data_IF_844462991248
#
_entry.id   IF_844462991248
#
_cell.length_a   1.000
_cell.length_b   1.000
_cell.length_c   1.000
_cell.angle_alpha   90.00
_cell.angle_beta   90.00
_cell.angle_gamma   90.00
#
_symmetry.space_group_name_H-M   'P 1'
#
loop_
_entity.id
_entity.type
_entity.pdbx_description
1 polymer ?
#
# COMPACT_ATOMS: atom_id res chain seq x y z
N UNK A 1 -8.98 10.55 -8.10
CA UNK A 1 -10.25 11.11 -7.91
C UNK A 1 -9.31 12.91 -7.57
N UNK A 2 -9.73 13.79 -8.15
CA UNK A 2 -9.59 15.16 -7.99
C UNK A 2 -9.72 15.73 -7.16
N UNK A 3 -8.64 16.42 -6.00
CA UNK A 3 -8.83 17.24 -4.51
C UNK A 3 -8.16 18.71 -4.51
N UNK A 4 -9.10 19.29 -3.86
CA UNK A 4 -7.71 20.69 -3.64
C UNK A 4 -6.79 20.25 -2.78
N UNK A 5 -5.73 21.06 -3.19
CA UNK A 5 -4.33 21.34 -2.03
C UNK A 5 -4.46 22.69 -2.25
N UNK A 6 -3.78 23.12 -0.55
CA UNK A 6 -3.43 24.41 -0.44
C UNK A 6 -2.31 24.28 -0.10
N UNK A 7 -0.94 25.37 -0.20
CA UNK A 7 0.21 25.22 -0.20
C UNK A 7 0.81 25.40 1.01
N UNK A 8 1.62 24.85 1.42
CA UNK A 8 2.31 24.74 2.83
C UNK A 8 2.11 25.81 3.84
N UNK A 9 2.54 27.55 2.60
CA UNK A 9 2.87 28.84 3.70
C UNK A 9 1.34 29.07 3.88
N UNK A 10 0.31 28.55 3.36
CA UNK A 10 -0.93 29.00 4.26
C UNK A 10 -1.18 28.18 5.22
N UNK A 11 -0.06 27.40 5.64
CA UNK A 11 -0.43 27.19 7.28
C UNK A 11 0.27 27.81 8.43
N UNK A 12 -0.13 27.98 9.66
CA UNK A 12 0.00 28.73 10.40
C UNK A 12 1.39 27.63 11.21
N UNK A 13 2.35 29.00 11.89
CA UNK A 13 4.05 27.82 11.90
C UNK A 13 3.74 27.06 12.84
N UNK A 14 2.88 26.98 13.66
CA UNK A 14 2.73 26.34 15.14
C UNK A 14 2.16 24.67 14.69
N UNK A 15 1.59 24.59 13.38
CA UNK A 15 0.96 23.39 12.95
C UNK A 15 2.19 22.65 12.20
N UNK A 16 3.22 23.25 11.70
CA UNK A 16 4.09 22.29 10.55
C UNK A 16 4.60 21.75 11.84
N UNK A 17 5.18 21.59 12.98
CA UNK A 17 5.77 20.79 13.55
C UNK A 17 5.25 19.28 13.96
N UNK A 18 3.43 19.26 14.58
CA UNK A 18 2.70 18.09 14.43
C UNK A 18 2.50 17.02 13.08
N UNK A 19 2.60 18.20 11.90
CA UNK A 19 2.73 17.59 10.64
C UNK A 19 3.71 16.80 10.27
N UNK A 20 4.81 17.79 10.37
CA UNK A 20 6.00 16.84 9.96
C UNK A 20 6.40 15.86 10.92
N UNK A 21 6.35 15.48 11.91
CA UNK A 21 6.29 14.22 12.90
C UNK A 21 5.20 13.56 12.70
N UNK A 22 3.68 13.41 11.87
CA UNK A 22 2.94 12.69 11.66
C UNK A 22 3.22 12.29 10.12
N UNK A 23 3.83 12.98 9.21
CA UNK A 23 4.34 12.23 7.85
C UNK A 23 5.30 11.72 7.85
N UNK A 24 6.34 11.80 8.86
CA UNK A 24 7.52 11.06 9.07
C UNK A 24 6.73 9.79 9.71
N UNK A 25 5.72 9.33 10.57
CA UNK A 25 5.04 7.89 11.09
C UNK A 25 4.41 7.57 9.80
N UNK A 26 3.47 8.38 8.80
CA UNK A 26 2.87 7.78 8.11
C UNK A 26 3.81 7.01 6.85
N UNK A 27 4.85 7.47 6.74
CA UNK A 27 6.07 6.79 5.99
C UNK A 27 6.44 5.46 6.72
N UNK A 28 6.83 5.55 8.12
CA UNK A 28 6.93 3.96 8.96
C UNK A 28 5.90 3.03 8.58
N UNK A 29 4.61 3.67 8.99
CA UNK A 29 3.37 2.48 8.69
C UNK A 29 3.55 2.07 7.07
N UNK A 30 3.65 2.98 5.72
CA UNK A 30 3.15 3.07 4.77
C UNK A 30 4.90 1.68 4.18
N UNK A 31 6.10 1.72 5.24
CA UNK A 31 6.95 0.60 4.55
C UNK A 31 6.22 -0.59 5.68
N UNK A 32 6.05 -0.82 6.78
CA UNK A 32 5.53 -1.87 7.70
C UNK A 32 4.55 -2.25 6.58
N UNK A 33 3.29 -1.71 6.19
CA UNK A 33 1.85 -2.20 5.40
C UNK A 33 2.97 -3.11 4.31
N UNK A 34 3.64 -2.47 3.49
CA UNK A 34 4.36 -2.69 2.32
C UNK A 34 5.38 -4.57 2.78
N UNK A 35 5.31 -4.65 3.60
CA UNK A 35 6.14 -5.68 4.13
C UNK A 35 5.31 -6.75 4.71
N UNK A 36 4.62 -6.65 5.40
CA UNK A 36 3.48 -7.70 6.09
C UNK A 36 2.56 -7.95 4.60
N UNK A 37 2.12 -7.19 3.97
CA UNK A 37 1.44 -7.34 2.89
C UNK A 37 1.96 -8.38 1.74
N UNK A 38 3.47 -7.98 1.73
CA UNK A 38 4.09 -8.98 0.86
C UNK A 38 4.06 -10.20 1.52
N UNK A 39 4.07 -10.83 2.32
CA UNK A 39 4.48 -11.67 3.45
C UNK A 39 2.94 -12.14 3.34
N UNK A 40 1.98 -11.53 3.27
CA UNK A 40 0.46 -12.21 3.27
C UNK A 40 0.02 -13.02 1.36
N UNK A 41 0.71 -12.20 0.51
CA UNK A 41 0.38 -12.21 -0.87
C UNK A 41 1.20 -13.89 -1.08
N UNK A 42 2.02 -14.51 -0.25
CA UNK A 42 2.98 -15.24 -0.48
C UNK A 42 1.96 -16.64 -0.04
N UNK A 43 1.34 -16.12 1.50
CA UNK A 43 0.06 -17.08 2.15
C UNK A 43 -0.90 -17.29 1.57
N UNK A 44 -1.42 -16.10 0.47
CA UNK A 44 -2.75 -16.19 0.31
C UNK A 44 -2.26 -17.17 -1.01
N UNK A 45 -1.01 -17.13 -2.00
CA UNK A 45 -0.67 -17.88 -3.08
C UNK A 45 -0.50 -19.23 -2.48
N UNK A 46 0.08 -19.78 -1.73
CA UNK A 46 0.21 -21.28 -0.85
C UNK A 46 -1.08 -21.41 -0.52
N UNK A 47 -2.46 -21.02 -0.29
CA UNK A 47 -3.40 -21.12 0.06
C UNK A 47 -4.39 -21.35 -1.52
N UNK A 48 -4.26 -20.51 -2.07
CA UNK A 48 -4.71 -20.78 -3.77
C UNK A 48 -4.25 -21.84 -4.31
N UNK A 49 -3.02 -22.29 -4.30
CA UNK A 49 -2.40 -23.82 -4.66
C UNK A 49 -2.63 -24.98 -3.98
N UNK A 50 -3.39 -25.30 -2.22
CA UNK A 50 -3.92 -26.17 -1.84
C UNK A 50 -5.38 -26.35 -2.30
N UNK A 51 -5.93 -24.87 -2.75
CA UNK A 51 -7.37 -24.80 -2.93
C UNK A 51 -8.16 -25.60 -3.88
N UNK A 52 -6.59 -25.46 -5.02
CA UNK A 52 -6.32 -26.00 -6.28
C UNK A 52 -6.48 -27.55 -6.09
N UNK A 53 -5.80 -28.03 -5.43
CA UNK A 53 -5.54 -29.37 -5.38
C UNK A 53 -6.61 -30.31 -4.79
N UNK A 54 -6.67 -29.52 -3.95
CA UNK A 54 -7.93 -30.28 -3.14
C UNK A 54 -9.00 -30.03 -3.41
N UNK A 55 -9.44 -29.54 -4.09
CA UNK A 55 -10.75 -28.65 -4.53
C UNK A 55 -11.86 -30.28 -4.83
N UNK A 56 -11.47 -30.89 -5.50
CA UNK A 56 -12.20 -32.23 -6.29
C UNK A 56 -12.50 -33.37 -5.22
N UNK A 57 -11.25 -33.22 -3.99
CA UNK A 57 -11.15 -34.46 -2.93
C UNK A 57 -12.14 -34.17 -1.31
N UNK A 58 -12.22 -32.41 -1.54
CA UNK A 58 -12.71 -32.10 -0.21
C UNK A 58 -14.02 -31.41 -0.77
N UNK A 59 -14.66 -31.65 -2.07
CA UNK A 59 -15.86 -30.07 -2.42
C UNK A 59 -17.03 -30.01 -1.17
N UNK A 60 -17.08 -31.70 -0.49
CA UNK A 60 -18.62 -31.65 0.35
C UNK A 60 -18.04 -31.84 1.57
N UNK A 61 -16.66 -31.44 2.27
CA UNK A 61 -16.26 -31.81 3.66
C UNK A 61 -16.40 -30.57 4.20
N UNK A 62 -16.93 -30.16 5.39
CA UNK A 62 -17.47 -28.87 6.80
C UNK A 62 -16.07 -27.96 5.97
N UNK A 63 -14.87 -28.67 6.49
CA UNK A 63 -13.80 -27.98 6.37
C UNK A 63 -12.90 -27.51 5.25
N UNK A 64 -13.69 -28.03 4.41
CA UNK A 64 -13.19 -27.71 2.52
C UNK A 64 -13.90 -26.42 2.76
N UNK A 65 -15.26 -25.79 3.24
CA UNK A 65 -16.16 -24.70 2.80
C UNK A 65 -15.35 -23.82 3.17
N UNK A 66 -14.66 -23.96 4.50
CA UNK A 66 -13.98 -23.15 5.70
C UNK A 66 -12.21 -22.65 4.40
N UNK A 67 -11.66 -23.41 4.39
CA UNK A 67 -10.68 -23.45 3.27
C UNK A 67 -11.00 -22.16 2.45
N UNK A 68 -12.54 -22.16 1.51
CA UNK A 68 -13.24 -21.56 0.34
C UNK A 68 -13.68 -20.29 1.47
N UNK A 69 -14.05 -20.21 2.76
CA UNK A 69 -14.00 -19.08 3.16
C UNK A 69 -12.72 -18.23 3.50
N UNK A 70 -11.90 -18.64 4.00
CA UNK A 70 -10.70 -17.96 4.54
C UNK A 70 -10.37 -17.32 3.22
N UNK A 71 -10.34 -18.34 2.08
CA UNK A 71 -9.62 -17.66 0.53
C UNK A 71 -10.62 -16.66 0.37
N UNK A 72 -11.59 -16.67 0.50
CA UNK A 72 -12.35 -15.28 -0.38
C UNK A 72 -12.32 -13.99 0.60
N UNK A 73 -12.48 -14.14 1.99
CA UNK A 73 -11.58 -13.05 3.02
C UNK A 73 -10.70 -12.85 2.98
N UNK A 74 -9.23 -13.09 2.51
CA UNK A 74 -7.84 -13.16 1.63
C UNK A 74 -7.93 -12.34 0.77
N UNK A 75 -8.63 -12.65 -0.78
CA UNK A 75 -8.80 -11.89 -1.71
C UNK A 75 -9.21 -10.72 -1.75
N UNK A 76 -10.24 -10.47 -0.49
CA UNK A 76 -11.03 -9.21 0.00
C UNK A 76 -10.16 -8.26 0.34
N UNK A 77 -8.63 -8.88 1.56
CA UNK A 77 -8.11 -8.09 1.55
C UNK A 77 -7.40 -7.53 1.08
N UNK A 78 -6.50 -8.39 -0.49
CA UNK A 78 -6.10 -8.22 -1.56
C UNK A 78 -6.33 -6.85 -2.39
N UNK A 79 -7.99 -7.09 -2.16
CA UNK A 79 -8.45 -6.04 -3.08
C UNK A 79 -8.89 -4.72 -2.26
N UNK A 80 -8.25 -4.40 -1.07
CA UNK A 80 -8.51 -3.06 -0.71
C UNK A 80 -7.41 -2.66 -0.97
N UNK A 81 -6.31 -2.67 -1.19
CA UNK A 81 -4.83 -2.26 -2.26
C UNK A 81 -4.94 -0.87 -0.87
N UNK A 82 -4.35 -1.76 -0.43
CA UNK A 82 -4.20 -0.90 0.96
C UNK A 82 -2.83 0.22 0.82
N UNK A 83 -1.95 -0.10 0.12
CA UNK A 83 -0.68 0.38 0.01
C UNK A 83 -0.97 1.23 -1.26
N UNK A 84 -1.92 1.40 -2.01
CA UNK A 84 -2.26 2.66 -3.02
C UNK A 84 -2.67 3.72 -2.01
N UNK A 85 -3.96 3.52 -0.65
CA UNK A 85 -4.76 4.37 0.09
C UNK A 85 -3.20 4.75 0.96
N UNK A 86 -2.03 4.35 1.23
CA UNK A 86 -0.85 4.81 2.22
C UNK A 86 -0.41 6.28 0.98
N UNK A 87 0.25 5.05 -0.14
CA UNK A 87 0.70 6.15 -1.09
C UNK A 87 0.05 7.17 -1.77
N UNK A 88 -1.61 6.95 -1.70
CA UNK A 88 -2.07 8.18 -2.59
C UNK A 88 -2.36 9.52 -1.18
N UNK A 89 -2.28 9.09 -0.44
CA UNK A 89 -2.36 9.72 1.33
C UNK A 89 -0.87 10.72 1.39
N UNK A 90 -0.30 10.21 0.80
CA UNK A 90 1.15 10.41 1.25
C UNK A 90 1.65 11.75 -0.15
N UNK A 91 1.54 11.41 -1.11
CA UNK A 91 1.48 11.95 -2.60
C UNK A 91 0.79 13.08 -2.10
N UNK A 92 -0.45 13.04 -1.68
CA UNK A 92 -1.41 14.40 -1.14
C UNK A 92 -0.86 15.75 -0.63
N UNK A 93 0.55 15.28 -0.33
CA UNK A 93 1.49 16.28 0.67
C UNK A 93 2.58 17.21 -0.51
N UNK A 94 2.69 16.61 -1.93
CA UNK A 94 3.27 17.03 -2.24
C UNK A 94 2.59 17.73 -4.22
N UNK A 95 3.20 18.42 -4.23
CA UNK A 95 2.83 18.78 -5.68
C UNK A 95 2.16 17.88 -6.59
N UNK A 96 0.37 18.03 -7.09
CA UNK A 96 0.71 16.99 -7.89
C UNK A 96 0.73 17.82 -9.48
N UNK A 97 1.10 18.99 -9.99
CA UNK A 97 1.62 19.89 -11.24
C UNK A 97 3.09 18.55 -11.50
N UNK A 98 3.84 18.14 -10.42
CA UNK A 98 4.83 17.76 -10.77
C UNK A 98 4.84 16.28 -11.10
N UNK A 99 5.55 15.60 -11.95
CA UNK A 99 5.21 14.06 -12.32
C UNK A 99 5.80 13.53 -10.47
N UNK A 100 5.34 12.55 -10.19
CA UNK A 100 5.56 11.76 -9.07
C UNK A 100 6.62 10.74 -9.17
N UNK A 101 7.62 11.51 -8.60
CA UNK A 101 9.09 10.85 -9.05
C UNK A 101 9.39 9.98 -7.47
N UNK A 102 10.05 9.24 -7.32
CA UNK A 102 10.21 8.21 -5.69
C UNK A 102 11.25 9.23 -5.55
N UNK A 103 12.10 10.78 -5.97
CA UNK A 103 12.84 11.55 -5.49
C UNK A 103 12.41 12.47 -4.57
N UNK A 104 11.10 13.30 -5.44
CA UNK A 104 10.40 13.87 -4.43
C UNK A 104 9.95 14.13 -3.52
N UNK A 105 9.49 12.09 -3.15
CA UNK A 105 9.02 11.55 -1.55
C UNK A 105 9.86 11.93 -0.78
N UNK A 106 11.03 12.27 -0.82
CA UNK A 106 12.22 12.03 -0.12
C UNK A 106 12.37 13.72 -0.12
N UNK A 107 12.08 14.75 -0.67
CA UNK A 107 11.72 16.06 -0.24
C UNK A 107 11.25 16.57 0.99
N UNK A 108 10.79 17.81 1.28
CA UNK A 108 10.08 18.39 2.73
C UNK A 108 8.79 18.56 1.70
N UNK A 109 7.73 18.25 1.99
CA UNK A 109 6.17 18.60 1.65
C UNK A 109 6.30 19.84 1.43
N UNK A 110 5.22 20.26 0.51
CA UNK A 110 5.16 21.51 0.03
C UNK A 110 3.55 21.67 -0.02
N UNK A 111 2.59 20.77 -0.27
CA UNK A 111 1.17 21.06 0.08
C UNK A 111 0.70 20.46 0.98
N UNK A 112 -1.10 20.62 1.36
CA UNK A 112 -1.27 19.60 1.92
C UNK A 112 -3.04 19.57 1.56
N UNK A 113 -3.28 18.37 1.62
CA UNK A 113 -5.07 18.37 0.91
C UNK A 113 -5.99 18.45 2.05
N UNK A 114 -6.94 18.60 1.02
CA UNK A 114 -8.43 19.10 1.60
C UNK A 114 -9.12 18.00 2.84
N UNK A 115 -9.18 18.80 3.96
CA UNK A 115 -9.79 17.90 4.61
C UNK A 115 -11.12 16.97 4.58
N UNK A 116 -11.37 16.89 3.50
CA UNK A 116 -12.67 16.47 3.11
C UNK A 116 -11.89 14.74 2.96
N UNK A 117 -10.83 15.39 1.94
CA UNK A 117 -10.38 13.97 1.53
C UNK A 117 -9.50 13.19 2.64
N UNK A 118 -8.74 13.52 3.43
CA UNK A 118 -8.28 13.16 4.63
C UNK A 118 -9.68 12.43 5.38
N UNK A 119 -10.73 13.06 5.61
CA UNK A 119 -12.04 12.72 6.33
C UNK A 119 -12.19 10.97 5.46
N UNK A 120 -12.23 11.09 4.01
CA UNK A 120 -12.46 10.29 3.42
C UNK A 120 -11.25 8.67 3.39
N UNK A 121 -10.16 9.04 3.55
CA UNK A 121 -9.01 8.24 3.75
C UNK A 121 -9.25 7.17 4.86
N UNK A 122 -9.11 8.07 6.08
CA UNK A 122 -9.55 7.80 7.62
C UNK A 122 -10.52 7.08 7.47
N UNK A 123 -12.01 6.80 6.80
CA UNK A 123 -13.18 6.18 6.74
C UNK A 123 -12.71 4.68 5.89
N UNK A 124 -11.93 5.27 5.09
CA UNK A 124 -11.39 4.01 4.12
C UNK A 124 -10.20 3.06 4.86
N UNK A 125 -9.79 3.86 5.88
CA UNK A 125 -8.58 2.58 6.71
C UNK A 125 -9.57 1.90 7.82
N UNK A 126 -10.64 2.44 8.30
CA UNK A 126 -11.42 2.31 9.22
C UNK A 126 -12.39 1.29 8.85
N UNK A 127 -12.50 1.31 7.30
CA UNK A 127 -13.85 0.42 7.23
C UNK A 127 -12.78 -1.04 6.79
N UNK A 128 -11.34 -0.98 6.51
CA UNK A 128 -10.53 -1.88 6.47
C UNK A 128 -10.28 -2.80 7.51
N UNK A 129 -10.09 -1.90 8.90
CA UNK A 129 -9.98 -2.63 9.85
C UNK A 129 -10.70 -2.92 10.37
N UNK A 130 -12.35 -2.96 9.88
CA UNK A 130 -13.74 -3.99 10.38
C UNK A 130 -13.47 -5.18 9.66
N UNK A 131 -12.96 -4.71 8.39
CA UNK A 131 -13.12 -6.12 7.37
C UNK A 131 -11.24 -7.18 7.42
N UNK A 132 -10.52 -6.53 8.33
CA UNK A 132 -9.83 -7.35 8.74
C UNK A 132 -10.17 -8.29 10.22
N UNK A 133 -10.95 -7.60 11.47
CA UNK A 133 -11.81 -7.78 12.60
C UNK A 133 -12.18 -9.26 11.99
N UNK A 134 -13.11 -9.02 11.35
CA UNK A 134 -13.98 -9.84 10.96
C UNK A 134 -13.64 -11.21 9.78
N UNK A 135 -11.93 -10.77 9.47
CA UNK A 135 -11.31 -12.03 8.65
C UNK A 135 -10.53 -12.45 9.92
N UNK A 136 -10.42 -12.39 10.55
CA UNK A 136 -9.40 -12.74 12.09
C UNK A 136 -10.27 -13.88 12.90
N UNK A 137 -11.63 -13.24 12.83
CA UNK A 137 -12.77 -14.14 14.15
C UNK A 137 -12.97 -15.46 12.75
N UNK A 138 -13.50 -15.57 11.67
CA UNK A 138 -13.48 -16.46 10.87
C UNK A 138 -12.25 -17.55 11.10
N UNK A 139 -10.84 -16.56 10.69
CA UNK A 139 -9.82 -17.30 10.98
C UNK A 139 -9.50 -17.99 12.31
N UNK A 140 -9.47 -17.39 13.39
CA UNK A 140 -9.29 -18.30 14.56
C UNK A 140 -10.70 -19.18 14.90
N UNK A 141 -11.92 -19.52 14.51
CA UNK A 141 -12.73 -20.01 14.76
C UNK A 141 -12.62 -21.36 13.48
N UNK A 142 -11.30 -21.06 12.87
CA UNK A 142 -11.01 -22.34 11.64
C UNK A 142 -9.39 -22.97 12.36
N UNK A 143 -8.89 -22.59 13.49
CA UNK A 143 -7.79 -23.24 13.42
C UNK A 143 -8.74 -24.07 14.71
N UNK A 144 -9.44 -24.19 15.42
CA UNK A 144 -10.15 -24.80 16.48
C UNK A 144 -10.27 -26.15 16.44
N UNK A 145 -10.84 -26.00 14.66
CA UNK A 145 -12.02 -27.39 14.71
C UNK A 145 -11.09 -28.18 13.37
N UNK A 146 -9.70 -28.29 13.67
CA UNK A 146 -9.01 -28.94 12.59
C UNK A 146 -8.33 -30.40 12.80
N UNK A 147 -9.39 -30.70 14.07
CA UNK A 147 -8.66 -31.74 14.83
C UNK A 147 -9.27 -32.75 14.24
N UNK A 148 -9.82 -33.50 12.83
CA UNK A 148 -10.09 -34.83 12.86
C UNK A 148 -10.20 -34.92 11.64
N UNK A 149 -8.93 -34.26 10.82
CA UNK A 149 -8.97 -34.75 9.39
C UNK A 149 -7.11 -35.56 8.99
N UNK A 150 -6.59 -36.47 8.21
CA UNK A 150 -5.49 -36.74 7.94
C UNK A 150 -4.52 -36.23 8.24
N UNK A 151 -3.19 -36.61 9.12
CA UNK A 151 -2.67 -35.64 9.76
C UNK A 151 -1.40 -34.58 9.60
N UNK A 152 -1.26 -34.94 8.07
CA UNK A 152 -0.38 -34.08 7.13
C UNK A 152 -1.41 -32.68 6.80
N UNK A 153 -2.32 -33.14 6.25
CA UNK A 153 -3.05 -31.79 6.23
C UNK A 153 -3.88 -31.07 7.14
N UNK A 154 -4.16 -31.85 8.50
CA UNK A 154 -4.53 -30.97 9.54
C UNK A 154 -3.43 -29.90 10.13
N UNK A 155 -1.75 -30.84 10.24
CA UNK A 155 -0.35 -29.87 10.04
C UNK A 155 -0.42 -28.38 9.22
N UNK A 156 -0.71 -28.59 8.21
CA UNK A 156 -0.62 -27.67 7.23
C UNK A 156 -1.65 -26.57 7.03
N UNK A 157 -2.99 -27.33 7.31
CA UNK A 157 -4.05 -25.91 7.45
C UNK A 157 -3.68 -24.94 8.32
N UNK A 158 -3.48 -25.68 9.72
CA UNK A 158 -3.14 -24.88 10.91
C UNK A 158 -1.79 -24.33 11.27
N UNK A 159 -1.07 -24.52 10.33
CA UNK A 159 0.14 -23.38 10.22
C UNK A 159 -0.29 -22.18 9.09
N UNK A 160 -0.75 -22.75 7.96
CA UNK A 160 -1.28 -21.44 7.06
C UNK A 160 -2.58 -20.46 8.22
N UNK A 161 -3.27 -21.10 8.23
CA UNK A 161 -4.75 -20.41 9.34
C UNK A 161 -3.99 -19.51 10.49
N UNK A 162 -3.32 -20.20 11.33
CA UNK A 162 -2.38 -19.59 12.20
C UNK A 162 -1.37 -18.38 11.58
N UNK A 163 -0.81 -18.77 10.30
CA UNK A 163 0.32 -17.72 10.01
C UNK A 163 -0.78 -16.35 9.17
N UNK A 164 -1.83 -16.50 8.19
CA UNK A 164 -2.63 -16.07 7.52
C UNK A 164 -3.08 -15.24 9.03
N UNK A 165 -4.00 -15.20 10.16
CA UNK A 165 -4.44 -14.74 11.11
C UNK A 165 -3.38 -14.07 11.78
N UNK A 166 -2.21 -14.14 12.44
CA UNK A 166 -1.19 -13.55 12.73
C UNK A 166 -0.76 -12.08 11.59
N UNK A 167 -0.57 -12.68 10.25
CA UNK A 167 -0.34 -11.31 9.47
C UNK A 167 -1.57 -10.25 9.60
N UNK A 168 -3.13 -10.66 9.87
CA UNK A 168 -4.02 -9.88 9.40
C UNK A 168 -4.14 -8.94 10.67
N UNK A 169 -3.66 -9.29 11.81
CA UNK A 169 -3.18 -8.82 12.60
C UNK A 169 -2.43 -7.69 13.46
N UNK A 170 -1.25 -8.35 12.49
CA UNK A 170 -0.10 -6.98 12.30
C UNK A 170 -0.72 -5.87 10.99
N UNK A 171 -1.68 -6.39 9.98
CA UNK A 171 -1.84 -5.59 9.51
C UNK A 171 -2.81 -4.62 10.07
N UNK A 172 -3.94 -5.29 10.73
CA UNK A 172 -5.17 -4.15 11.83
C UNK A 172 -4.39 -3.43 12.65
N UNK A 173 -3.05 -3.93 13.32
CA UNK A 173 -2.20 -3.04 14.08
C UNK A 173 -1.74 -1.69 13.27
N UNK A 174 -1.01 -1.81 12.22
CA UNK A 174 -0.22 -0.98 11.75
C UNK A 174 -1.37 -0.42 11.31
N UNK A 175 -3.24 -0.29 10.76
CA UNK A 175 -3.95 0.79 10.31
C UNK A 175 -4.37 1.07 11.53
N UNK A 176 -4.48 0.48 12.48
CA UNK A 176 -4.82 1.30 13.91
C UNK A 176 -4.07 2.64 14.33
N UNK A 177 -2.77 2.52 14.05
CA UNK A 177 -1.52 3.35 14.23
C UNK A 177 -1.67 4.44 13.14
N UNK A 178 -1.86 4.14 12.03
CA UNK A 178 -2.48 5.01 10.68
C UNK A 178 -3.74 5.84 10.85
N UNK A 179 -4.69 5.21 11.45
CA UNK A 179 -5.58 5.86 11.89
C UNK A 179 -5.73 7.36 12.66
N UNK A 180 -4.77 6.75 14.55
CA UNK A 180 -4.46 8.11 14.94
C UNK A 180 -3.23 9.07 14.55
N UNK A 181 -2.21 8.74 13.62
CA UNK A 181 -1.54 9.80 12.65
C UNK A 181 -2.28 10.55 11.62
N UNK A 182 -3.43 9.87 11.10
CA UNK A 182 -4.06 10.65 10.00
C UNK A 182 -5.05 11.73 11.10
N UNK A 183 -5.51 11.35 12.06
CA UNK A 183 -6.11 12.09 12.96
C UNK A 183 -5.80 13.05 13.66
N UNK A 184 -4.43 12.87 13.91
CA UNK A 184 -3.13 13.93 14.87
C UNK A 184 -2.93 14.94 13.38
N UNK A 185 -3.24 14.95 12.31
CA UNK A 185 -3.28 15.75 10.84
C UNK A 185 -4.48 16.39 11.15
N UNK A 186 -5.28 16.09 10.91
CA UNK A 186 -6.43 16.40 10.59
C UNK A 186 -6.97 17.31 12.04
N UNK A 187 -6.42 16.87 13.08
CA UNK A 187 -6.28 17.88 14.07
C UNK A 187 -5.52 19.69 14.53
N UNK A 188 -4.28 18.80 13.56
CA UNK A 188 -3.60 19.77 13.61
C UNK A 188 -4.23 20.97 12.27
N UNK A 189 -5.05 20.57 11.25
CA UNK A 189 -5.21 21.48 10.22
C UNK A 189 -6.34 22.16 10.79
N UNK A 190 -6.97 21.43 11.72
CA UNK A 190 -8.69 22.18 12.49
C UNK A 190 -8.19 23.45 13.02
N UNK A 191 -6.52 23.32 13.61
CA UNK A 191 -6.42 24.56 14.45
C UNK A 191 -6.96 25.75 14.25
N UNK A 192 -7.92 26.14 15.09
CA UNK A 192 -8.89 27.72 15.07
C UNK A 192 -7.34 28.71 14.31
N UNK A 193 -7.43 29.28 13.08
CA UNK A 193 -6.63 30.34 13.34
C UNK A 193 -6.64 31.37 14.16
N UNK A 194 -5.41 31.37 15.07
CA UNK A 194 -5.30 32.30 15.94
C UNK A 194 -4.95 33.63 15.45
N UNK A 195 -6.45 34.68 15.39
CA UNK A 195 -5.88 35.98 14.65
C UNK A 195 -4.75 36.31 15.98
N UNK A 196 -3.30 36.91 14.58
CA UNK A 196 -2.59 36.99 15.37
C UNK A 196 -2.74 38.84 16.13
N UNK A 197 -2.63 38.50 17.63
CA UNK A 197 -2.95 39.86 18.24
C UNK A 197 -2.53 40.88 17.13
N UNK A 198 -3.42 42.13 17.14
CA UNK A 198 -3.45 42.48 16.33
C UNK A 198 -2.41 43.41 16.30
N UNK A 199 -1.50 43.74 15.38
CA UNK A 199 0.01 45.00 15.55
C UNK A 199 -0.31 45.61 16.34
N UNK A 200 0.52 45.69 17.70
CA UNK A 200 0.53 47.02 18.44
C UNK A 200 0.96 48.05 17.85
N UNK A 201 0.41 48.88 17.28
CA UNK A 201 0.65 49.81 16.49
C UNK A 201 2.14 50.58 17.43
N UNK A 202 2.90 50.79 16.53
CA UNK A 202 4.24 51.20 17.34
C UNK A 202 3.95 52.36 17.86
N UNK A 203 3.80 52.60 19.25
CA UNK A 203 3.83 53.75 20.13
C UNK A 203 5.30 54.11 19.81
N UNK A 204 4.89 55.49 19.31
CA UNK A 204 6.40 55.87 19.00
C UNK A 204 7.46 55.85 19.69
N UNK A 205 8.71 55.25 19.20
CA UNK A 205 9.92 55.59 19.76
C UNK A 205 10.88 56.70 18.91
N UNK A 206 10.63 58.06 19.57
CA UNK A 206 11.64 58.98 19.16
C UNK A 206 12.85 58.50 18.29
N UNK A 207 13.25 59.19 17.35
CA UNK A 207 14.85 59.47 16.79
C UNK A 207 15.52 59.23 17.96
N UNK A 208 17.16 58.65 17.79
CA UNK A 208 17.86 59.72 17.86
C UNK A 208 19.07 58.81 17.07
N UNK A 209 19.68 59.70 15.89
CA UNK A 209 20.75 60.28 15.54
C UNK A 209 21.70 58.83 15.11
N UNK A 210 21.85 58.94 13.78
CA UNK A 210 22.89 58.64 12.85
C UNK A 210 24.80 58.06 13.83
N UNK A 211 25.22 57.24 13.00
CA UNK A 211 26.26 56.86 13.90
C UNK A 211 26.98 55.83 12.18
N UNK A 212 28.47 56.24 12.45
CA UNK A 212 28.39 55.84 10.92
C UNK A 212 29.50 54.38 10.83
N UNK A 213 29.41 53.70 9.17
CA UNK A 213 29.92 52.76 9.59
C UNK A 213 31.18 52.35 9.14
N UNK A 214 32.13 51.61 9.79
CA UNK A 214 33.51 51.23 9.25
C UNK A 214 33.38 49.89 8.20
N UNK A 215 34.14 50.32 7.10
CA UNK A 215 34.14 50.00 6.20
C UNK A 215 35.49 48.90 6.67
N UNK A 216 35.72 47.79 6.79
CA UNK A 216 36.51 46.81 6.24
C UNK A 216 36.49 45.92 5.52
N UNK A 217 37.13 45.84 4.09
CA UNK A 217 37.62 45.15 3.61
C UNK A 217 38.56 43.74 3.59
N UNK A 218 38.30 42.85 2.49
CA UNK A 218 39.12 42.19 1.53
C UNK A 218 39.82 41.12 2.65
N UNK A 219 39.51 39.46 1.97
CA UNK A 219 40.29 38.57 2.18
C UNK A 219 39.73 37.82 1.29
N UNK A 220 39.77 37.47 0.15
CA UNK A 220 40.67 36.60 -0.86
C UNK A 220 41.45 35.30 -0.14
N UNK A 221 40.78 33.94 -0.94
CA UNK A 221 41.59 32.63 -0.98
C UNK A 221 40.85 32.33 -1.74
N UNK A 222 42.03 31.92 -3.22
CA UNK A 222 41.70 31.19 -3.93
C UNK A 222 42.56 29.81 -3.76
N UNK A 223 42.13 28.78 -3.63
CA UNK A 223 43.15 27.19 -3.69
C UNK A 223 42.09 26.66 -4.60
N UNK A 224 41.98 25.93 -5.37
CA UNK A 224 42.61 24.91 -6.11
C UNK A 224 42.47 23.52 -5.50
N UNK A 225 41.88 22.81 -6.02
CA UNK A 225 42.48 21.68 -7.35
C UNK A 225 41.43 20.64 -7.49
N UNK A 226 41.97 19.59 -8.51
CA UNK A 226 41.97 18.99 -9.83
C UNK A 226 41.08 17.56 -9.68
N UNK A 227 40.00 17.74 -10.44
CA UNK A 227 40.03 16.19 -11.32
C UNK A 227 39.84 14.93 -10.56
N UNK A 228 39.44 13.99 -10.90
CA UNK A 228 38.28 13.58 -12.01
C UNK A 228 37.78 12.67 -11.88
N UNK A 229 36.39 12.71 -13.26
CA UNK A 229 35.99 11.56 -13.70
C UNK A 229 36.21 10.02 -13.08
N UNK A 230 34.52 9.73 -13.14
CA UNK A 230 34.50 8.04 -13.09
C UNK A 230 32.97 8.11 -14.00
N UNK A 231 33.12 8.15 -15.41
CA UNK A 231 32.30 7.00 -16.16
C UNK A 231 32.63 5.71 -15.93
N UNK A 232 31.43 4.61 -15.61
CA UNK A 232 31.41 3.50 -16.10
C UNK A 232 29.77 2.61 -15.89
N UNK A 233 29.15 2.14 -16.60
CA UNK A 233 28.45 1.39 -16.47
C UNK A 233 26.74 1.78 -16.30
N UNK A 234 26.30 1.73 -17.66
CA UNK A 234 24.73 1.37 -17.92
C UNK A 234 24.82 -0.43 -18.24
N UNK A 235 23.48 -1.33 -18.37
CA UNK A 235 23.03 -0.97 -18.70
C UNK A 235 21.55 -1.72 -18.36
N UNK A 236 20.48 -0.95 -19.03
CA UNK A 236 18.65 -1.16 -18.51
C UNK A 236 18.67 -2.95 -18.37
N UNK A 237 17.47 -3.00 -17.29
CA UNK A 237 16.64 -4.12 -17.71
C UNK A 237 15.32 -3.57 -17.04
N UNK A 238 14.78 -3.41 -19.08
CA UNK A 238 13.38 -2.74 -19.38
C UNK A 238 12.63 -4.63 -19.15
N UNK A 239 11.64 -4.81 -18.10
CA UNK A 239 10.92 -5.54 -18.27
C UNK A 239 9.68 -5.02 -18.22
N UNK A 240 8.89 -4.31 -18.94
CA UNK A 240 7.37 -3.67 -19.17
C UNK A 240 6.90 -4.92 -19.24
N UNK A 241 5.51 -5.02 -18.82
CA UNK A 241 4.15 -6.08 -18.84
C UNK A 241 3.55 -6.72 -19.91
N UNK A 242 3.50 -7.76 -19.86
CA UNK A 242 2.87 -8.55 -20.56
C UNK A 242 1.06 -8.39 -20.77
N UNK A 243 0.69 -7.43 -21.17
CA UNK A 243 -0.75 -7.61 -21.93
C UNK A 243 -0.84 -8.62 -22.47
N UNK A 244 -1.69 -9.62 -22.46
CA UNK A 244 -2.71 -10.34 -22.84
C UNK A 244 -4.48 -10.00 -23.31
N UNK A 245 -4.39 -9.83 -24.24
CA UNK A 245 -5.99 -9.07 -24.91
C UNK A 245 -6.36 -10.04 -25.21
N UNK A 246 -7.77 -10.16 -24.80
CA UNK A 246 -8.67 -11.15 -25.16
C UNK A 246 -9.04 -10.97 -26.87
N UNK A 247 -9.19 -12.37 -27.43
CA UNK A 247 -9.79 -12.68 -28.73
C UNK A 247 -10.83 -13.54 -28.59
N UNK A 248 -12.16 -13.43 -28.69
CA UNK A 248 -13.27 -14.05 -28.53
C UNK A 248 -13.47 -14.33 -30.41
N UNK A 249 -13.29 -15.27 -30.79
CA UNK A 249 -13.52 -15.91 -31.87
C UNK A 249 -14.66 -17.15 -32.02
N UNK A 250 -16.11 -17.07 -31.66
CA UNK A 250 -17.28 -17.61 -31.72
C UNK A 250 -17.43 -18.27 -33.39
N UNK A 251 -16.72 -19.73 -33.75
CA UNK A 251 -17.39 -20.02 -35.13
C UNK A 251 -18.23 -21.11 -34.61
N UNK A 252 -19.79 -20.93 -35.22
CA UNK A 252 -20.82 -22.08 -35.21
C UNK A 252 -20.36 -22.80 -36.40
N UNK A 253 -19.86 -24.12 -36.03
CA UNK A 253 -20.35 -24.63 -37.31
C UNK A 253 -21.09 -25.80 -36.82
N UNK A 254 -22.02 -26.20 -37.89
CA UNK A 254 -23.34 -27.18 -37.98
C UNK A 254 -23.27 -29.00 -37.25
N UNK A 255 -24.24 -29.12 -37.16
CA UNK A 255 -24.13 -30.68 -36.70
C UNK A 255 -24.49 -31.49 -37.80
N UNK A 256 -23.54 -32.89 -38.41
CA UNK A 256 -23.76 -33.46 -38.83
C UNK A 256 -23.49 -34.90 -38.19
N UNK A 257 -24.20 -35.97 -38.13
CA UNK A 257 -24.05 -37.43 -37.43
C UNK A 257 -24.95 -38.34 -38.50
N UNK A 258 -24.41 -39.70 -38.85
CA UNK A 258 -23.10 -40.46 -37.84
C UNK A 258 -22.14 -41.18 -39.26
N UNK A 259 -21.53 -42.10 -38.95
CA UNK A 259 -21.30 -43.26 -39.00
C UNK A 259 -19.97 -43.74 -37.83
N UNK A 260 -20.05 -44.99 -37.32
CA UNK A 260 -19.87 -45.77 -36.30
C UNK A 260 -18.34 -46.57 -36.88
N UNK A 261 -17.75 -46.04 -36.71
CA UNK A 261 -16.07 -46.81 -36.70
C UNK A 261 -15.41 -47.32 -35.10
N UNK A 262 -14.87 -48.11 -35.42
CA UNK A 262 -14.32 -48.73 -34.10
C UNK A 262 -13.47 -47.01 -33.66
N UNK A 263 -13.46 -47.25 -31.64
CA UNK A 263 -12.88 -45.92 -31.14
C UNK A 263 -11.28 -46.46 -31.14
N UNK A 264 -10.45 -45.80 -31.77
CA UNK A 264 -8.93 -45.84 -31.24
C UNK A 264 -9.36 -45.16 -29.82
N UNK A 265 -8.44 -45.41 -28.65
CA UNK A 265 -8.43 -45.10 -27.30
C UNK A 265 -7.75 -43.64 -27.40
N UNK A 266 -8.15 -42.31 -27.91
CA UNK A 266 -7.25 -41.37 -27.61
C UNK A 266 -6.70 -41.51 -26.13
N UNK A 267 -5.15 -41.39 -26.27
CA UNK A 267 -4.85 -40.58 -25.05
C UNK A 267 -4.51 -39.23 -24.61
N UNK A 268 -5.42 -38.47 -23.71
CA UNK A 268 -5.69 -37.48 -22.94
C UNK A 268 -4.24 -36.48 -23.43
N UNK A 269 -4.97 -35.23 -23.80
CA UNK A 269 -3.44 -34.53 -24.01
C UNK A 269 -3.62 -34.58 -22.87
N UNK A 270 -1.70 -34.36 -22.55
CA UNK A 270 -1.25 -34.19 -21.46
C UNK A 270 -1.21 -31.89 -21.24
N UNK A 271 -1.58 -31.37 -19.57
CA UNK A 271 -1.86 -30.34 -19.95
C UNK A 271 -0.88 -29.90 -19.81
N UNK A 272 -0.02 -28.76 -20.19
CA UNK A 272 1.02 -28.20 -20.65
C UNK A 272 1.36 -27.71 -18.76
N UNK A 273 0.62 -27.95 -17.94
CA UNK A 273 0.78 -28.26 -16.82
C UNK A 273 1.89 -28.70 -16.00
N UNK A 274 2.18 -29.95 -16.68
CA UNK A 274 2.96 -30.94 -16.55
C UNK A 274 4.23 -30.58 -16.53
N UNK A 275 5.00 -30.06 -17.83
CA UNK A 275 5.74 -30.11 -18.32
C UNK A 275 6.69 -28.83 -17.60
N UNK A 276 5.99 -27.96 -16.57
CA UNK A 276 6.88 -26.91 -15.76
C UNK A 276 7.43 -27.72 -14.88
N UNK A 277 6.63 -28.44 -13.97
CA UNK A 277 7.16 -29.13 -12.67
C UNK A 277 7.84 -30.72 -13.08
N UNK A 278 8.78 -30.97 -13.78
CA UNK A 278 9.68 -32.34 -14.05
C UNK A 278 10.81 -31.49 -13.56
#
# INVERSE_FOLDING_TARGET
>A
MAFHQTPKSALPLNALPPIDAALKQLKVHSRAIHTVLASFDDELLLLHRLFYRAKNQHRGALFWRRVAEMRRYAERVESLSLVNIFETLRGAFFDQSQPQTPKLLKGSWTHHPDKTFLADNLRRVQESITLLQKASSVLFYHVQLTFECDRCLSAWRAHTTSRMNKLNLEITETLVQAVATIQSISTALDLPHVEAPPEREPLGSDTPRAVPEPTTRLGRAEMHDDAPRNEHGTPANRLSPRSMAVSVQQRVVKRVKPDKRPQKKHKAPRDEIDDIFG
#
